data_IF_209558412822
#
_entry.id   IF_209558412822
#
_cell.length_a   1.000
_cell.length_b   1.000
_cell.length_c   1.000
_cell.angle_alpha   90.00
_cell.angle_beta   90.00
_cell.angle_gamma   90.00
#
_symmetry.space_group_name_H-M   'P 1'
#
loop_
_entity.id
_entity.type
_entity.pdbx_description
1 polymer ?
#
# COMPACT_ATOMS: atom_id res chain seq x y z
N UNK A 1 -7.72 -3.91 20.43
CA UNK A 1 -7.42 -3.05 19.69
C UNK A 1 -6.59 -3.57 19.00
N UNK A 2 -5.44 -3.65 19.23
CA UNK A 2 -3.86 -3.96 18.30
C UNK A 2 -4.63 -5.28 16.97
N UNK A 3 -4.97 -6.01 17.78
CA UNK A 3 -5.75 -7.43 16.91
C UNK A 3 -6.75 -7.02 15.94
N UNK A 4 -7.23 -5.99 16.07
CA UNK A 4 -8.37 -5.52 15.25
C UNK A 4 -7.86 -5.17 13.69
N UNK A 5 -6.35 -4.11 14.37
CA UNK A 5 -5.24 -3.46 13.30
C UNK A 5 -4.70 -4.57 12.26
N UNK A 6 -3.93 -5.47 12.80
CA UNK A 6 -3.96 -6.35 12.33
C UNK A 6 -4.88 -7.68 11.19
N UNK A 7 -5.86 -7.47 11.80
CA UNK A 7 -6.95 -8.27 11.02
C UNK A 7 -7.26 -7.75 9.75
N UNK A 8 -7.14 -5.96 10.18
CA UNK A 8 -8.16 -5.49 8.89
C UNK A 8 -6.85 -5.30 7.85
N UNK A 9 -5.43 -5.03 8.51
CA UNK A 9 -4.08 -5.28 7.45
C UNK A 9 -4.62 -6.52 6.64
N UNK A 10 -4.88 -7.83 7.13
CA UNK A 10 -4.53 -8.97 6.54
C UNK A 10 -5.74 -8.61 5.50
N UNK A 11 -7.00 -8.13 5.71
CA UNK A 11 -8.42 -8.00 5.44
C UNK A 11 -7.75 -7.13 3.80
N UNK A 12 -7.49 -5.91 3.75
CA UNK A 12 -6.62 -5.21 3.09
C UNK A 12 -5.73 -6.10 1.92
N UNK A 13 -5.19 -6.86 2.47
CA UNK A 13 -3.81 -6.95 1.89
C UNK A 13 -4.69 -7.98 0.87
N UNK A 14 -5.47 -9.00 1.34
CA UNK A 14 -6.37 -10.08 0.34
C UNK A 14 -7.37 -9.46 -0.41
N UNK A 15 -8.05 -8.59 -0.14
CA UNK A 15 -8.41 -7.28 -1.20
C UNK A 15 -7.66 -7.04 -2.48
N UNK A 16 -6.88 -6.02 -1.84
CA UNK A 16 -5.66 -6.11 -3.25
C UNK A 16 -5.10 -7.14 -3.98
N UNK A 17 -4.51 -7.77 -3.97
CA UNK A 17 -4.35 -9.27 -3.82
C UNK A 17 -5.48 -9.97 -5.16
N UNK A 18 -6.81 -10.11 -4.48
CA UNK A 18 -7.52 -10.71 -5.43
C UNK A 18 -8.21 -9.89 -6.19
N UNK A 19 -8.41 -8.37 -5.71
CA UNK A 19 -8.55 -7.28 -6.95
C UNK A 19 -7.75 -7.33 -8.37
N UNK A 20 -6.36 -7.41 -8.29
CA UNK A 20 -5.59 -7.54 -8.96
C UNK A 20 -5.33 -8.36 -9.55
N UNK A 21 -5.41 -9.93 -9.32
CA UNK A 21 -5.53 -11.29 -9.57
C UNK A 21 -6.33 -11.03 -10.90
N UNK A 22 -5.32 -11.67 -12.24
CA UNK A 22 -5.76 -11.51 -13.63
C UNK A 22 -5.75 -10.15 -14.64
N UNK A 23 -5.46 -9.13 -13.98
CA UNK A 23 -5.16 -7.64 -14.29
C UNK A 23 -3.63 -7.59 -15.50
N UNK A 24 -3.52 -7.53 -16.06
CA UNK A 24 -2.10 -7.76 -16.89
C UNK A 24 -1.24 -6.10 -16.53
N UNK A 25 0.11 -6.44 -16.22
CA UNK A 25 1.24 -5.37 -16.15
C UNK A 25 0.30 -4.04 -16.81
N UNK A 26 0.28 -4.53 -18.36
CA UNK A 26 0.34 -3.39 -19.18
C UNK A 26 -1.33 -2.50 -18.24
N UNK A 27 -2.45 -3.12 -18.22
CA UNK A 27 -3.14 -2.54 -17.59
C UNK A 27 -3.59 -1.88 -16.35
N UNK A 28 -2.35 -2.96 -15.49
CA UNK A 28 -2.09 -2.08 -14.34
C UNK A 28 -1.24 -0.60 -14.57
N UNK A 29 -0.47 -0.37 -15.46
CA UNK A 29 0.24 0.92 -15.97
C UNK A 29 -0.91 2.13 -16.41
N UNK A 30 -1.91 1.58 -16.82
CA UNK A 30 -2.95 2.59 -17.60
C UNK A 30 -3.48 3.90 -16.61
N UNK A 31 -3.42 5.12 -16.88
CA UNK A 31 -3.67 6.14 -16.32
C UNK A 31 -5.11 6.20 -17.04
N UNK A 32 -6.37 6.45 -16.18
CA UNK A 32 -7.49 6.94 -16.55
C UNK A 32 -7.82 8.31 -16.37
N UNK A 33 -8.38 8.70 -17.42
CA UNK A 33 -8.79 10.44 -17.63
C UNK A 33 -9.45 10.96 -15.83
N UNK A 34 -8.81 11.83 -15.88
CA UNK A 34 -8.89 12.73 -14.35
C UNK A 34 -8.09 12.04 -13.07
N UNK A 35 -6.98 10.83 -13.56
CA UNK A 35 -6.41 10.73 -12.79
C UNK A 35 -4.90 10.51 -13.20
N UNK A 36 -4.04 10.89 -11.76
CA UNK A 36 -2.35 11.24 -11.73
C UNK A 36 -1.53 9.91 -11.53
N UNK A 37 -2.61 8.81 -11.15
CA UNK A 37 -1.40 7.57 -11.10
C UNK A 37 -2.22 6.49 -11.81
N UNK A 38 -2.12 4.79 -11.12
CA UNK A 38 -2.37 4.13 -12.01
C UNK A 38 -2.71 3.25 -10.78
N UNK A 39 -2.90 1.63 -11.28
CA UNK A 39 -3.16 0.31 -9.76
C UNK A 39 -1.84 0.34 -9.73
N UNK A 40 -0.44 0.04 -10.42
CA UNK A 40 0.74 0.25 -10.07
C UNK A 40 1.49 0.86 -9.09
N UNK A 41 1.39 2.02 -9.08
CA UNK A 41 1.48 3.17 -8.39
C UNK A 41 0.70 2.98 -6.88
N UNK A 42 -0.18 2.23 -6.96
CA UNK A 42 -1.40 2.31 -5.61
C UNK A 42 -0.80 1.36 -5.16
N UNK A 43 -0.71 0.20 -5.47
CA UNK A 43 0.19 -0.75 -4.41
C UNK A 43 1.52 -0.62 -4.25
N UNK A 44 1.89 0.12 -5.27
CA UNK A 44 3.69 0.29 -4.33
C UNK A 44 4.06 1.82 -3.54
N UNK A 45 2.34 2.30 -3.23
CA UNK A 45 2.30 3.37 -2.38
C UNK A 45 2.01 2.65 -1.13
N UNK A 46 1.21 1.51 -1.47
CA UNK A 46 0.57 0.85 -0.21
C UNK A 46 1.69 0.24 0.80
N UNK A 47 2.63 -0.43 -0.29
CA UNK A 47 4.14 -1.11 -0.03
C UNK A 47 5.33 -0.21 0.90
N UNK A 48 5.22 0.81 0.48
CA UNK A 48 5.97 1.64 1.21
C UNK A 48 5.48 2.47 2.21
N UNK A 49 4.18 2.96 1.92
CA UNK A 49 3.30 3.74 3.32
C UNK A 49 3.24 2.85 4.39
N UNK A 50 2.98 1.39 4.15
CA UNK A 50 3.04 0.34 5.04
C UNK A 50 4.51 -0.06 6.11
N UNK A 51 5.44 0.45 5.47
CA UNK A 51 6.99 0.44 6.37
C UNK A 51 6.56 1.08 7.23
N UNK A 52 6.55 2.83 6.90
CA UNK A 52 6.45 3.78 7.79
C UNK A 52 5.50 3.64 8.92
N UNK A 53 4.32 2.59 8.79
CA UNK A 53 3.17 2.52 9.83
C UNK A 53 3.56 1.88 10.33
N UNK A 54 4.13 0.63 10.50
CA UNK A 54 4.07 -0.76 11.02
C UNK A 54 5.35 -1.40 11.03
N UNK A 55 6.74 -0.99 10.40
CA UNK A 55 7.49 -1.71 10.06
C UNK A 55 9.07 -0.64 10.12
N UNK A 56 8.37 0.09 10.62
CA UNK A 56 10.21 1.39 11.27
C UNK A 56 11.44 0.57 11.28
N UNK A 57 12.21 0.76 11.17
CA UNK A 57 14.02 0.31 10.66
C UNK A 57 13.84 -1.52 10.50
N UNK A 58 12.71 -2.39 10.13
CA UNK A 58 12.55 -3.68 9.60
C UNK A 58 12.03 -3.16 7.89
N UNK A 59 12.09 -1.77 7.65
CA UNK A 59 11.68 -2.03 5.94
C UNK A 59 11.89 -2.87 5.06
N UNK A 60 10.48 -3.78 4.42
CA UNK A 60 10.72 -4.13 3.19
C UNK A 60 10.66 -4.02 1.50
N UNK A 61 10.58 -2.63 1.52
CA UNK A 61 10.16 -2.06 0.36
C UNK A 61 11.79 -1.69 0.39
N UNK A 62 12.29 -1.61 -0.62
CA UNK A 62 13.85 -1.50 -1.02
C UNK A 62 13.94 0.02 -1.33
N UNK A 63 14.76 0.84 -0.61
CA UNK A 63 15.11 2.21 -0.16
C UNK A 63 14.72 3.13 -1.91
N UNK A 64 15.10 2.70 -2.89
CA UNK A 64 14.56 3.28 -3.98
C UNK A 64 13.38 3.18 -4.18
N UNK A 65 12.25 2.28 -4.08
CA UNK A 65 11.04 2.57 -3.68
C UNK A 65 10.17 3.89 -3.48
N UNK A 66 10.69 4.20 -2.54
CA UNK A 66 10.27 6.13 -1.79
C UNK A 66 10.39 7.08 -3.51
N UNK A 67 11.52 7.02 -4.06
CA UNK A 67 11.69 8.02 -5.03
C UNK A 67 10.56 7.60 -6.64
N UNK A 68 9.63 6.27 -6.11
CA UNK A 68 8.68 5.80 -7.07
C UNK A 68 7.30 6.21 -6.47
N UNK A 69 6.87 5.74 -5.47
CA UNK A 69 5.98 5.29 -4.88
C UNK A 69 5.42 5.98 -3.62
N UNK A 70 6.43 7.29 -3.06
CA UNK A 70 6.17 7.89 -2.04
C UNK A 70 5.17 8.80 -2.37
N UNK A 71 4.48 9.63 -1.43
CA UNK A 71 3.53 10.77 -1.49
C UNK A 71 3.81 11.90 -2.53
N UNK A 72 3.67 12.31 -3.19
CA UNK A 72 3.86 13.59 -4.44
C UNK A 72 4.84 12.65 -5.19
N UNK A 73 4.83 11.32 -5.52
CA UNK A 73 5.53 11.12 -6.76
C UNK A 73 4.26 10.62 -7.48
N UNK A 74 4.58 10.34 -9.14
CA UNK A 74 3.60 9.98 -10.03
C UNK A 74 4.15 9.17 -11.05
N UNK A 75 2.96 8.39 -11.66
CA UNK A 75 3.86 7.46 -13.19
C UNK A 75 4.42 8.28 -13.58
N UNK A 76 3.75 9.01 -14.18
CA UNK A 76 4.22 10.51 -15.09
C UNK A 76 5.86 10.44 -15.47
N UNK A 77 6.40 10.62 -13.86
CA UNK A 77 7.89 10.61 -14.15
C UNK A 77 8.78 9.47 -13.66
N UNK A 78 8.55 8.52 -13.76
CA UNK A 78 8.94 7.27 -13.44
C UNK A 78 9.99 7.25 -14.59
N UNK A 79 11.24 6.65 -14.25
CA UNK A 79 12.44 5.92 -15.26
C UNK A 79 12.06 5.03 -16.12
N UNK A 80 12.57 4.04 -17.34
CA UNK A 80 12.41 3.47 -17.87
C UNK A 80 12.19 1.99 -16.71
N UNK A 81 13.09 1.45 -16.18
CA UNK A 81 13.13 1.07 -15.56
C UNK A 81 12.77 1.10 -13.72
N UNK A 82 11.18 0.65 -13.85
CA UNK A 82 10.40 0.02 -12.27
C UNK A 82 10.09 -0.79 -12.45
N UNK A 83 9.90 -1.46 -10.95
CA UNK A 83 9.86 -2.31 -10.55
C UNK A 83 8.51 -3.16 -10.96
N UNK A 84 8.36 -4.95 -11.69
CA UNK A 84 6.52 -4.77 -11.92
C UNK A 84 5.98 -5.13 -10.64
N UNK A 85 4.88 -5.14 -11.36
CA UNK A 85 3.98 -5.43 -10.20
C UNK A 85 4.02 -6.92 -9.63
N UNK A 86 4.23 -7.79 -9.96
CA UNK A 86 4.34 -9.39 -9.66
C UNK A 86 5.55 -8.91 -8.29
N UNK A 87 6.70 -8.15 -8.65
CA UNK A 87 7.92 -8.19 -7.52
C UNK A 87 7.05 -7.45 -6.38
N UNK A 88 5.83 -6.15 -6.67
CA UNK A 88 5.33 -5.53 -5.65
C UNK A 88 4.76 -6.26 -4.76
N UNK A 89 4.02 -6.87 -5.66
CA UNK A 89 2.87 -7.91 -4.75
C UNK A 89 3.70 -9.20 -3.95
N UNK A 90 4.89 -9.76 -4.19
CA UNK A 90 5.88 -10.51 -3.42
C UNK A 90 6.14 -9.36 -2.26
N UNK A 91 6.72 -8.86 -2.34
CA UNK A 91 7.03 -7.46 -1.35
C UNK A 91 5.59 -7.35 -0.41
N UNK A 92 4.67 -7.21 -0.87
CA UNK A 92 3.12 -7.05 -0.02
C UNK A 92 3.00 -8.47 0.86
N UNK A 93 3.17 -9.28 0.26
CA UNK A 93 2.87 -10.86 0.93
C UNK A 93 3.85 -10.80 1.93
N UNK A 94 5.05 -10.71 1.59
CA UNK A 94 6.10 -10.89 2.80
C UNK A 94 6.27 -9.52 3.68
N UNK A 95 5.98 -8.28 3.48
CA UNK A 95 5.10 -7.61 4.70
C UNK A 95 4.14 -7.32 4.92
N UNK A 96 2.86 -8.26 5.02
CA UNK A 96 2.13 -8.74 5.31
C UNK A 96 2.70 -9.73 6.62
N UNK A 97 3.49 -10.74 6.08
CA UNK A 97 3.54 -11.51 7.08
C UNK A 97 4.26 -11.17 8.40
N UNK A 98 4.82 -10.32 8.18
CA UNK A 98 5.63 -9.57 9.19
C UNK A 98 5.03 -8.38 9.64
N UNK A 99 4.08 -8.27 9.26
CA UNK A 99 3.31 -7.38 10.20
C UNK A 99 2.45 -7.85 10.97
N UNK A 100 1.50 -9.07 10.70
CA UNK A 100 0.83 -10.24 11.28
C UNK A 100 1.72 -10.43 12.41
N UNK A 101 2.88 -10.56 12.75
CA UNK A 101 3.96 -11.15 13.82
C UNK A 101 4.20 -9.68 14.88
N UNK A 102 3.73 -9.02 15.03
CA UNK A 102 3.63 -7.32 15.63
C UNK A 102 3.19 -8.15 17.24
N UNK A 103 3.94 -7.87 17.90
CA UNK A 103 3.26 -7.90 19.42
C UNK A 103 2.29 -6.85 19.53
N UNK A 104 0.64 -7.12 19.84
CA UNK A 104 -0.01 -5.87 20.02
C UNK A 104 0.39 -5.19 21.26
N UNK A 105 1.00 -5.55 22.26
CA UNK A 105 1.14 -5.10 23.64
C UNK A 105 2.24 -3.68 22.92
N UNK A 106 3.01 -3.73 22.19
CA UNK A 106 3.79 -2.52 22.01
C UNK A 106 2.83 -1.61 21.06
N UNK A 107 1.51 -1.59 20.57
CA UNK A 107 0.66 -0.64 20.55
C UNK A 107 0.20 0.20 21.62
N UNK A 108 0.20 -0.26 22.28
CA UNK A 108 -0.21 1.02 23.68
C UNK A 108 1.39 1.64 23.83
N UNK A 109 2.47 1.58 23.50
CA UNK A 109 3.70 2.03 23.65
C UNK A 109 3.88 3.62 22.93
N UNK A 110 4.16 4.60 23.58
CA UNK A 110 4.00 6.59 23.54
C UNK A 110 5.17 5.82 22.17
N UNK A 111 4.59 6.81 21.27
CA UNK A 111 5.73 7.53 20.54
C UNK A 111 6.80 8.49 20.57
N UNK A 112 7.75 8.55 20.41
CA UNK A 112 8.65 9.23 21.25
C UNK A 112 8.50 10.68 20.24
N UNK A 113 8.44 11.02 19.10
CA UNK A 113 7.68 12.31 18.71
C UNK A 113 5.85 11.75 18.16
N UNK A 114 5.18 12.75 18.66
CA UNK A 114 3.82 12.43 17.39
C UNK A 114 3.67 12.53 16.71
N UNK A 115 2.97 11.89 15.42
CA UNK A 115 3.09 11.68 14.21
C UNK A 115 2.13 11.86 13.40
N UNK A 116 1.65 12.94 12.87
CA UNK A 116 0.14 13.07 12.30
C UNK A 116 -1.43 13.34 13.32
N UNK A 117 -0.97 13.49 14.74
CA UNK A 117 -1.39 13.84 15.22
C UNK A 117 -1.76 12.69 16.49
N UNK A 118 -1.14 11.55 15.64
CA UNK A 118 -0.95 10.16 16.69
C UNK A 118 0.35 9.87 17.81
N UNK A 119 -0.44 9.88 19.21
CA UNK A 119 0.42 9.43 20.32
C UNK A 119 1.20 8.35 20.49
N UNK A 120 0.31 7.01 20.58
CA UNK A 120 0.80 6.03 20.19
C UNK A 120 1.12 5.24 19.32
N UNK A 121 1.63 4.27 19.29
CA UNK A 121 2.32 3.16 18.29
C UNK A 121 0.78 2.75 17.53
N UNK A 122 -0.01 2.47 18.38
CA UNK A 122 -1.57 2.01 17.87
C UNK A 122 -2.42 2.97 17.30
N UNK A 123 -2.33 4.15 17.71
CA UNK A 123 -3.14 5.19 16.91
C UNK A 123 -2.45 5.27 15.58
N UNK A 124 -0.91 4.90 15.51
CA UNK A 124 -0.33 5.28 14.44
C UNK A 124 -0.51 4.38 13.12
N UNK A 125 -0.30 2.94 14.09
CA UNK A 125 -1.01 1.74 13.10
C UNK A 125 -2.47 1.86 12.62
N UNK A 126 -3.32 2.26 13.38
CA UNK A 126 -4.22 2.87 13.01
C UNK A 126 -4.97 3.36 11.58
N UNK A 127 -4.14 4.34 11.60
CA UNK A 127 -3.78 5.72 10.86
C UNK A 127 -3.33 4.34 9.11
N UNK A 128 -2.65 3.77 9.54
CA UNK A 128 -1.79 3.01 8.68
C UNK A 128 -3.39 1.97 8.03
N UNK A 129 -3.60 1.72 8.41
CA UNK A 129 -4.51 0.52 8.29
C UNK A 129 -5.94 1.49 7.35
N UNK A 130 -6.15 2.62 8.38
CA UNK A 130 -7.30 3.14 7.37
C UNK A 130 -6.88 4.16 5.74
N UNK A 131 -5.68 4.08 6.22
CA UNK A 131 -4.70 5.06 4.87
C UNK A 131 -4.48 3.61 3.96
N UNK A 132 -4.42 2.54 4.15
CA UNK A 132 -4.36 1.20 3.49
C UNK A 132 -5.85 0.88 3.10
N UNK A 133 -6.70 1.27 3.30
CA UNK A 133 -8.26 0.87 3.15
C UNK A 133 -8.67 2.06 2.08
N UNK A 134 -8.33 3.38 2.16
CA UNK A 134 -8.62 4.22 0.72
C UNK A 134 -7.91 3.74 -0.41
N UNK A 135 -6.66 3.70 0.05
CA UNK A 135 -6.00 2.82 -1.17
C UNK A 135 -6.52 1.36 -1.78
N UNK A 136 -7.12 0.04 -0.78
CA UNK A 136 -8.10 -0.72 -1.75
C UNK A 136 -9.11 0.05 -2.50
N UNK A 137 -10.11 1.37 -2.25
CA UNK A 137 -11.34 2.15 -2.90
C UNK A 137 -10.66 2.17 -4.16
N UNK A 138 -9.36 3.03 -3.87
CA UNK A 138 -8.91 3.32 -5.21
C UNK A 138 -8.47 2.74 -6.37
N UNK A 139 -7.86 1.69 -5.70
CA UNK A 139 -7.05 0.11 -6.84
C UNK A 139 -8.81 -0.73 -7.34
N UNK A 140 -9.76 -0.37 -6.54
CA UNK A 140 -10.90 -1.11 -7.43
C UNK A 140 -11.86 -0.72 -8.17
N UNK A 141 -11.85 1.09 -8.02
CA UNK A 141 -12.23 1.72 -9.16
C UNK A 141 -11.15 2.04 -9.82
N UNK A 142 -9.83 2.49 -10.29
CA UNK A 142 -8.84 2.03 -11.16
C UNK A 142 -9.31 0.94 -12.08
N UNK A 143 -9.24 0.18 -11.53
CA UNK A 143 -9.74 -1.49 -12.05
C UNK A 143 -10.93 -1.83 -12.97
N UNK A 144 -11.93 -0.94 -12.51
CA UNK A 144 -13.27 -0.97 -12.80
C UNK A 144 -12.88 -0.38 -14.14
N UNK A 145 -12.59 1.10 -14.06
CA UNK A 145 -12.32 2.44 -15.09
C UNK A 145 -11.73 1.62 -16.38
N UNK A 146 -10.28 0.98 -15.74
CA UNK A 146 -9.34 0.88 -16.82
C UNK A 146 -9.66 -0.82 -18.05
N UNK A 147 -10.35 -1.55 -16.92
CA UNK A 147 -11.24 -2.97 -17.53
C UNK A 147 -12.43 -2.59 -18.75
N UNK A 148 -13.18 -1.64 -18.07
CA UNK A 148 -14.32 -1.18 -19.05
C UNK A 148 -14.29 -0.21 -20.11
N UNK A 149 -12.86 0.22 -20.09
CA UNK A 149 -12.78 1.01 -21.12
C UNK A 149 -11.95 0.17 -22.05
N UNK A 150 -11.47 -0.65 -22.15
CA UNK A 150 -10.58 -2.03 -22.72
C UNK A 150 -12.16 -2.92 -23.85
N UNK A 151 -13.04 -2.43 -23.23
CA UNK A 151 -14.37 -3.55 -24.08
C UNK A 151 -15.23 -2.68 -25.05
N UNK A 152 -14.65 -1.30 -24.77
CA UNK A 152 -15.87 -0.38 -25.72
C UNK A 152 -14.87 -0.12 -27.02
#
# INVERSE_FOLDING_TARGET
>A
MGQLILKQIARTRSIIAKTVEGVSPETCRLIPAGFNNNIHWQIGHVLVAADMFFLKGKEVAPAEFKALFAPGTKPADWPADVPSVETILSLLEKQAALIQQIDVTTFDTKLETPMFGNETVGDFASMGAFHESLHVGQIQSLKRIVTESLVK
#
